data_IF_350905265475
#
_entry.id   IF_350905265475
#
_cell.length_a   1.000
_cell.length_b   1.000
_cell.length_c   1.000
_cell.angle_alpha   90.00
_cell.angle_beta   90.00
_cell.angle_gamma   90.00
#
_symmetry.space_group_name_H-M   'P 1'
#
loop_
_entity.id
_entity.type
_entity.pdbx_description
1 polymer ?
#
# COMPACT_ATOMS: atom_id res chain seq x y z
N UNK A 1 37.64 -44.62 0.89
CA UNK A 1 36.07 -44.18 0.90
C UNK A 1 35.72 -43.19 0.84
N UNK A 2 35.34 -42.59 -0.10
CA UNK A 2 34.76 -41.38 -0.57
C UNK A 2 33.45 -41.23 0.29
N UNK A 3 32.99 -40.01 0.49
CA UNK A 3 31.88 -39.56 0.07
C UNK A 3 31.42 -38.34 1.45
N UNK A 4 32.00 -36.95 1.20
CA UNK A 4 31.49 -35.89 2.39
C UNK A 4 31.60 -34.89 1.38
N UNK A 5 30.92 -34.93 0.34
CA UNK A 5 30.83 -33.76 -0.87
C UNK A 5 29.03 -33.53 -1.35
N UNK A 6 28.29 -34.12 -0.18
CA UNK A 6 26.91 -34.49 -1.28
C UNK A 6 26.48 -32.74 -1.07
N UNK A 7 26.18 -32.22 -2.24
CA UNK A 7 25.35 -30.75 -2.02
C UNK A 7 23.94 -31.34 -1.32
N UNK A 8 23.93 -30.09 -0.53
CA UNK A 8 22.84 -30.03 -0.01
C UNK A 8 21.04 -30.33 -0.65
N UNK A 9 20.50 -30.72 0.06
CA UNK A 9 19.32 -31.57 -0.88
C UNK A 9 18.44 -30.73 -1.33
N UNK A 10 18.75 -30.58 -2.81
CA UNK A 10 17.67 -29.17 -3.11
C UNK A 10 15.75 -29.49 -2.86
N UNK A 11 15.99 -28.44 -1.75
CA UNK A 11 14.77 -28.40 -1.06
C UNK A 11 14.74 -27.49 0.31
N UNK A 12 15.83 -27.40 0.60
CA UNK A 12 16.08 -26.91 2.30
C UNK A 12 15.98 -25.25 2.41
N UNK A 13 16.08 -24.91 1.33
CA UNK A 13 15.60 -23.44 1.03
C UNK A 13 14.23 -22.69 -0.03
N UNK A 14 13.60 -23.52 0.06
CA UNK A 14 12.29 -23.05 -0.93
C UNK A 14 11.39 -22.93 0.12
N UNK A 15 11.15 -22.66 1.03
CA UNK A 15 9.65 -21.94 1.70
C UNK A 15 8.90 -21.82 0.58
N UNK A 16 7.95 -22.04 0.47
CA UNK A 16 6.85 -21.80 -1.11
C UNK A 16 6.01 -20.35 -0.77
N UNK A 17 6.31 -19.30 -0.09
CA UNK A 17 5.78 -18.56 0.68
C UNK A 17 7.13 -17.15 0.49
N UNK A 18 6.97 -16.16 -0.47
CA UNK A 18 7.68 -15.19 -0.13
C UNK A 18 9.00 -15.31 1.21
N UNK A 19 9.97 -15.63 0.23
CA UNK A 19 11.01 -15.33 1.12
C UNK A 19 11.00 -14.56 2.10
N UNK A 20 12.21 -14.49 3.11
CA UNK A 20 12.53 -13.85 4.22
C UNK A 20 12.59 -11.88 3.86
N UNK A 21 13.39 -11.75 2.14
CA UNK A 21 13.93 -10.74 2.02
C UNK A 21 12.63 -10.00 1.43
N UNK A 22 11.59 -11.20 0.66
CA UNK A 22 10.13 -10.51 -0.32
C UNK A 22 9.52 -9.91 1.36
N UNK A 23 9.69 -10.36 2.20
CA UNK A 23 8.66 -9.85 3.00
C UNK A 23 8.80 -8.94 4.06
N UNK A 24 10.21 -8.43 3.78
CA UNK A 24 10.85 -7.67 4.55
C UNK A 24 10.97 -6.31 3.56
N UNK A 25 11.12 -6.18 2.40
CA UNK A 25 10.66 -5.63 1.53
C UNK A 25 9.33 -4.90 1.30
N UNK A 26 8.61 -5.77 1.32
CA UNK A 26 6.93 -5.35 1.43
C UNK A 26 6.69 -4.69 2.73
N UNK A 27 7.44 -4.88 3.68
CA UNK A 27 7.04 -4.37 5.12
C UNK A 27 7.27 -2.90 4.95
N UNK A 28 8.69 -2.62 4.59
CA UNK A 28 9.14 -1.03 4.66
C UNK A 28 8.31 -0.61 3.44
N UNK A 29 8.30 -1.12 2.49
CA UNK A 29 7.27 -0.55 1.25
C UNK A 29 6.39 0.15 2.23
N UNK A 30 5.46 -0.88 2.84
CA UNK A 30 3.96 -0.68 3.55
C UNK A 30 4.46 0.39 4.74
N UNK A 31 5.26 0.63 5.53
CA UNK A 31 6.11 1.50 6.55
C UNK A 31 5.93 2.97 5.90
N UNK A 32 6.39 2.85 4.68
CA UNK A 32 6.98 4.56 3.78
C UNK A 32 5.49 5.23 3.31
N UNK A 33 4.55 3.83 2.67
CA UNK A 33 3.42 4.51 2.32
C UNK A 33 2.41 5.08 3.42
N UNK A 34 2.67 4.26 4.51
CA UNK A 34 1.40 4.54 5.95
C UNK A 34 2.40 6.24 6.37
N UNK A 35 3.58 6.41 6.48
CA UNK A 35 4.06 7.36 6.98
C UNK A 35 3.35 8.56 5.70
N UNK A 36 3.78 8.37 4.34
CA UNK A 36 3.47 9.56 3.13
C UNK A 36 1.73 9.73 3.45
N UNK A 37 0.85 8.71 4.11
CA UNK A 37 -0.63 8.84 4.53
C UNK A 37 -0.83 10.22 5.88
N UNK A 38 0.20 9.51 6.37
CA UNK A 38 -0.11 10.16 7.91
C UNK A 38 0.86 11.59 7.84
N UNK A 39 1.42 12.24 7.08
CA UNK A 39 1.90 13.31 7.06
C UNK A 39 1.30 14.01 5.73
N UNK A 40 1.01 13.37 4.92
CA UNK A 40 0.12 14.59 3.76
C UNK A 40 -0.96 14.86 3.53
N UNK A 41 -2.13 13.87 4.49
CA UNK A 41 -3.17 13.56 4.18
C UNK A 41 -3.86 14.10 6.42
N UNK A 42 -4.80 15.19 6.05
CA UNK A 42 -5.46 15.60 6.95
C UNK A 42 -6.55 14.36 7.46
N UNK A 43 -7.06 14.01 8.66
CA UNK A 43 -7.97 12.99 8.99
C UNK A 43 -9.00 12.77 8.24
N UNK A 44 -9.71 13.96 8.17
CA UNK A 44 -11.11 13.68 6.88
C UNK A 44 -10.61 13.18 5.62
N UNK A 45 -9.41 13.73 5.12
CA UNK A 45 -9.11 13.33 4.28
C UNK A 45 -8.64 11.39 4.36
N UNK A 46 -7.92 10.91 4.72
CA UNK A 46 -7.58 9.93 5.37
C UNK A 46 -8.91 8.97 5.38
N UNK A 47 -9.74 9.35 6.31
CA UNK A 47 -11.07 8.85 6.46
C UNK A 47 -12.16 8.78 5.41
N UNK A 48 -11.92 9.74 4.56
CA UNK A 48 -12.66 9.91 2.92
C UNK A 48 -11.60 8.27 1.69
N UNK A 49 -10.99 8.51 1.69
CA UNK A 49 -10.26 7.27 1.66
C UNK A 49 -10.43 6.03 1.92
N UNK A 50 -10.65 5.82 3.32
CA UNK A 50 -10.55 4.65 3.85
C UNK A 50 -12.28 4.14 3.33
N UNK A 51 -13.35 4.91 3.51
CA UNK A 51 -15.02 4.90 3.45
C UNK A 51 -14.87 4.40 1.88
N UNK A 52 -14.43 5.53 1.00
CA UNK A 52 -14.26 4.97 -0.19
C UNK A 52 -13.85 3.90 -1.35
N UNK A 53 -12.13 4.07 -0.81
CA UNK A 53 -11.08 3.14 -1.58
C UNK A 53 -11.10 1.99 -0.64
N UNK A 54 -11.48 1.63 0.63
CA UNK A 54 -11.35 0.20 1.27
C UNK A 54 -12.29 -0.38 1.74
N UNK A 55 -13.16 0.29 1.78
CA UNK A 55 -14.73 0.04 2.43
C UNK A 55 -15.90 -0.51 0.84
N UNK A 56 -15.39 0.45 0.03
CA UNK A 56 -15.86 0.58 -1.38
C UNK A 56 -17.62 1.18 -0.93
N UNK A 57 -17.86 2.21 0.16
CA UNK A 57 -18.86 3.02 0.52
C UNK A 57 -19.60 3.74 -0.73
N UNK A 58 -20.66 3.91 -1.07
CA UNK A 58 -21.16 4.71 -2.00
C UNK A 58 -21.23 6.29 -1.62
N UNK A 59 -20.84 6.79 -2.78
CA UNK A 59 -20.22 8.43 -2.51
C UNK A 59 -21.25 9.38 -2.12
N UNK A 60 -22.37 8.58 -2.08
CA UNK A 60 -23.76 9.19 -1.34
C UNK A 60 -23.54 9.03 0.20
N UNK A 61 -23.54 7.87 0.62
CA UNK A 61 -23.49 7.42 2.04
C UNK A 61 -22.40 8.06 2.71
N UNK A 62 -20.96 7.92 2.12
CA UNK A 62 -19.78 8.60 2.83
C UNK A 62 -20.14 10.23 3.05
N UNK A 63 -20.91 10.95 1.86
CA UNK A 63 -20.94 12.62 1.96
C UNK A 63 -21.81 12.46 3.17
N UNK A 64 -22.98 11.26 3.45
CA UNK A 64 -24.03 11.74 4.51
C UNK A 64 -22.99 11.30 6.11
N UNK A 65 -22.21 10.16 5.92
CA UNK A 65 -21.31 10.13 7.20
C UNK A 65 -20.49 10.70 7.87
N UNK A 66 -19.83 11.44 6.57
CA UNK A 66 -18.61 13.23 6.54
C UNK A 66 -19.35 14.34 7.63
N UNK A 67 -20.78 14.18 6.78
CA UNK A 67 -21.59 15.64 7.51
C UNK A 67 -21.08 16.37 6.28
N UNK A 68 -21.12 16.26 4.62
CA UNK A 68 -20.83 16.89 3.72
C UNK A 68 -21.78 16.48 2.83
N UNK A 69 -21.22 17.05 1.09
CA UNK A 69 -22.00 16.55 -0.21
C UNK A 69 -21.33 16.20 -0.78
N UNK A 70 -21.70 15.22 -2.28
CA UNK A 70 -20.56 14.40 -2.81
C UNK A 70 -19.88 15.60 -3.78
N UNK A 71 -20.28 16.72 -3.93
CA UNK A 71 -19.43 17.80 -4.57
C UNK A 71 -17.97 18.47 -3.69
N UNK A 72 -18.39 18.57 -2.37
CA UNK A 72 -17.40 18.27 -1.75
C UNK A 72 -16.44 17.33 -1.18
N UNK A 73 -16.65 15.91 -1.05
CA UNK A 73 -16.43 15.11 -1.01
C UNK A 73 -15.30 14.65 -2.43
N UNK A 74 -15.87 14.78 -3.41
CA UNK A 74 -15.21 14.89 -4.52
C UNK A 74 -13.76 15.46 -4.54
N UNK A 75 -14.19 16.74 -4.13
CA UNK A 75 -12.85 17.80 -4.16
C UNK A 75 -11.91 17.36 -3.06
N UNK A 76 -12.26 16.98 -1.91
CA UNK A 76 -11.77 16.38 -0.86
C UNK A 76 -11.01 15.00 -1.09
N UNK A 77 -11.71 14.51 -2.05
CA UNK A 77 -10.51 13.26 -2.39
C UNK A 77 -10.02 12.85 -3.24
N UNK A 78 -10.08 14.13 -4.33
CA UNK A 78 -9.05 14.63 -5.71
C UNK A 78 -8.05 15.09 -4.94
N UNK A 79 -7.94 16.32 -3.97
CA UNK A 79 -6.95 17.26 -3.48
C UNK A 79 -6.18 16.02 -2.60
N UNK A 80 -6.41 14.61 -2.04
CA UNK A 80 -6.13 13.82 -1.46
C UNK A 80 -4.78 12.98 -2.09
N UNK A 81 -5.62 12.51 -3.07
CA UNK A 81 -4.55 11.81 -4.60
C UNK A 81 -3.62 12.69 -5.35
N UNK A 82 -4.04 14.14 -5.64
CA UNK A 82 -2.95 15.14 -5.37
C UNK A 82 -2.04 15.02 -4.87
N UNK A 83 -1.99 15.14 -3.40
CA UNK A 83 -0.98 15.10 -2.56
C UNK A 83 -0.28 13.76 -2.59
N UNK A 84 -1.04 12.83 -2.39
CA UNK A 84 -0.06 11.70 -1.91
C UNK A 84 0.61 11.48 -3.38
N UNK A 85 0.23 11.21 -4.72
CA UNK A 85 0.94 11.77 -5.99
C UNK A 85 2.13 12.36 -6.11
N UNK A 86 1.61 13.77 -5.59
CA UNK A 86 2.88 14.44 -5.46
C UNK A 86 4.14 13.52 -4.25
N UNK A 87 3.51 13.61 -3.37
CA UNK A 87 4.63 13.09 -2.36
C UNK A 87 5.22 11.93 -2.26
N UNK A 88 4.66 10.67 -3.14
CA UNK A 88 5.85 9.56 -4.00
C UNK A 88 6.48 9.78 -4.94
N UNK A 89 6.06 10.34 -5.87
CA UNK A 89 7.03 10.94 -6.96
C UNK A 89 8.13 11.90 -5.94
N UNK A 90 8.00 12.50 -4.87
CA UNK A 90 9.02 12.82 -4.22
C UNK A 90 10.09 12.25 -3.53
N UNK A 91 9.63 11.04 -3.92
CA UNK A 91 10.39 9.61 -2.49
C UNK A 91 11.01 8.81 -3.94
N UNK A 92 10.65 9.26 -5.05
CA UNK A 92 10.81 8.15 -6.36
C UNK A 92 10.35 6.91 -6.08
N UNK A 93 9.22 6.67 -5.08
CA UNK A 93 7.93 5.46 -5.37
C UNK A 93 7.16 5.59 -6.56
N UNK A 94 7.25 4.99 -7.41
CA UNK A 94 6.33 4.34 -8.64
C UNK A 94 4.73 4.11 -7.82
N UNK A 95 3.92 4.73 -8.20
CA UNK A 95 2.62 3.78 -7.80
C UNK A 95 2.41 1.92 -8.26
N UNK A 96 3.02 1.59 -9.64
CA UNK A 96 3.11 0.79 -10.26
C UNK A 96 3.89 -0.35 -9.14
N UNK A 97 4.93 0.03 -8.82
CA UNK A 97 6.18 -0.77 -7.50
C UNK A 97 5.29 -0.94 -6.99
N UNK A 98 4.81 -0.26 -5.93
CA UNK A 98 3.79 -0.27 -4.77
C UNK A 98 3.25 -1.84 -5.06
N UNK A 99 2.47 -1.86 -6.26
CA UNK A 99 1.37 -2.78 -6.35
C UNK A 99 2.23 -3.78 -6.84
N UNK A 100 3.09 -4.01 -7.79
CA UNK A 100 3.58 -4.71 -8.12
C UNK A 100 4.28 -6.03 -6.97
N UNK A 101 5.03 -5.25 -5.92
CA UNK A 101 5.05 -5.77 -4.79
C UNK A 101 4.20 -6.67 -3.83
N UNK A 102 3.03 -6.31 -3.59
CA UNK A 102 1.37 -6.90 -3.43
C UNK A 102 0.73 -8.19 -4.57
N UNK A 103 1.27 -8.16 -5.78
CA UNK A 103 0.86 -8.94 -6.84
C UNK A 103 1.34 -10.38 -6.73
N UNK A 104 2.89 -10.12 -6.43
CA UNK A 104 3.58 -11.69 -6.26
C UNK A 104 3.30 -12.23 -5.35
N UNK A 105 2.29 -13.57 -5.92
CA UNK A 105 2.39 -14.43 -4.67
C UNK A 105 3.06 -15.61 -4.85
#
# INVERSE_FOLDING_TARGET
TENEDAPPPPGLLADSHAGPETSAERADMLARVRRIIEEELTDRQREALVLLGVRDMPMEDAARKLKTNRNALYKLLHDARVRLKSRLSREDIAPHEVLALFEQK
#
